data_IF_691761259232
#
_entry.id   IF_691761259232
#
_cell.length_a   1.000
_cell.length_b   1.000
_cell.length_c   1.000
_cell.angle_alpha   90.00
_cell.angle_beta   90.00
_cell.angle_gamma   90.00
#
_symmetry.space_group_name_H-M   'P 1'
#
loop_
_entity.id
_entity.type
_entity.pdbx_description
1 polymer ?
#
# COMPACT_ATOMS: atom_id res chain seq x y z
N UNK A 1 -6.79 -27.19 -8.35
CA UNK A 1 -6.48 -25.84 -10.10
C UNK A 1 -5.40 -24.75 -9.05
N UNK A 2 -4.40 -24.72 -9.09
CA UNK A 2 -4.00 -23.41 -8.59
C UNK A 2 -4.03 -22.11 -9.01
N UNK A 3 -4.84 -21.37 -8.33
CA UNK A 3 -4.83 -19.91 -9.06
C UNK A 3 -3.62 -19.15 -9.37
N UNK A 4 -3.40 -18.68 -10.40
CA UNK A 4 -2.26 -18.15 -10.74
C UNK A 4 -2.22 -16.52 -9.59
N UNK A 5 -0.81 -16.32 -9.17
CA UNK A 5 -0.74 -15.13 -8.43
C UNK A 5 -0.86 -13.85 -9.27
N UNK A 6 -1.96 -12.99 -8.39
CA UNK A 6 -2.27 -11.72 -8.98
C UNK A 6 -0.74 -10.88 -9.42
N UNK A 7 -0.73 -10.32 -10.21
CA UNK A 7 0.76 -9.46 -10.52
C UNK A 7 0.18 -7.80 -9.92
N UNK A 8 1.09 -7.15 -8.80
CA UNK A 8 0.96 -5.89 -8.46
C UNK A 8 0.83 -4.67 -9.11
N UNK A 9 0.73 -5.26 -10.59
CA UNK A 9 0.89 -3.75 -11.64
C UNK A 9 -0.70 -3.94 -12.13
N UNK A 10 -1.17 -4.89 -12.04
CA UNK A 10 -2.78 -4.91 -12.36
C UNK A 10 -3.64 -4.42 -11.02
N UNK A 11 -2.98 -4.56 -10.02
CA UNK A 11 -3.68 -3.90 -8.61
C UNK A 11 -3.38 -2.46 -8.76
N UNK A 12 -2.62 -2.15 -9.27
CA UNK A 12 -1.74 -0.51 -9.28
C UNK A 12 -2.63 0.26 -10.07
N UNK A 13 -3.06 -0.82 -11.25
CA UNK A 13 -3.64 0.42 -12.33
C UNK A 13 -5.25 0.46 -12.08
N UNK A 14 -5.83 -1.42 -11.24
CA UNK A 14 -7.15 -1.25 -10.18
C UNK A 14 -7.27 0.05 -9.70
N UNK A 15 -6.56 0.32 -8.83
CA UNK A 15 -6.61 1.51 -7.90
C UNK A 15 -6.38 2.38 -8.15
N UNK A 16 -5.94 3.17 -9.58
CA UNK A 16 -5.97 3.97 -10.29
C UNK A 16 -7.08 4.27 -10.96
N UNK A 17 -7.40 3.06 -11.64
CA UNK A 17 -9.18 3.40 -11.99
C UNK A 17 -9.82 3.60 -11.46
N UNK A 18 -9.89 3.58 -10.17
CA UNK A 18 -11.08 3.34 -9.06
C UNK A 18 -10.96 4.96 -8.05
N UNK A 19 -10.05 5.14 -8.20
CA UNK A 19 -9.43 6.41 -7.70
C UNK A 19 -9.62 7.46 -8.35
N UNK A 20 -9.43 7.57 -9.69
CA UNK A 20 -9.46 8.58 -10.60
C UNK A 20 -10.87 9.36 -11.54
N UNK A 21 -11.54 7.93 -11.36
CA UNK A 21 -12.98 7.00 -11.93
C UNK A 21 -12.47 7.10 -13.39
N UNK A 22 -11.69 6.96 -14.19
CA UNK A 22 -11.40 7.01 -15.69
C UNK A 22 -10.60 6.55 -15.66
N UNK A 23 -10.43 5.68 -17.06
CA UNK A 23 -9.26 4.94 -18.03
C UNK A 23 -8.01 5.81 -18.05
N UNK A 24 -8.59 7.30 -18.68
CA UNK A 24 -7.68 7.51 -19.87
C UNK A 24 -6.57 8.50 -18.17
N UNK A 25 -7.05 9.44 -17.03
CA UNK A 25 -6.70 9.62 -16.23
C UNK A 25 -5.91 8.44 -15.21
N UNK A 26 -5.96 7.18 -15.14
CA UNK A 26 -5.48 6.26 -14.52
C UNK A 26 -4.51 5.88 -15.43
N UNK A 27 -4.22 6.00 -16.75
CA UNK A 27 -3.22 5.60 -17.62
C UNK A 27 -2.23 7.00 -17.80
N UNK A 28 -2.26 8.23 -17.74
CA UNK A 28 -1.77 9.00 -16.90
C UNK A 28 -1.03 8.93 -16.08
N UNK A 29 -1.75 8.63 -14.79
CA UNK A 29 -1.34 8.35 -13.47
C UNK A 29 -0.43 7.51 -13.80
N UNK A 30 -0.30 6.35 -14.73
CA UNK A 30 0.48 5.14 -14.75
C UNK A 30 1.62 5.55 -15.72
N UNK A 31 1.51 6.51 -16.41
CA UNK A 31 2.67 6.89 -17.16
C UNK A 31 2.61 5.75 -18.45
N UNK A 32 0.70 5.42 -18.52
CA UNK A 32 0.76 4.23 -19.40
C UNK A 32 -0.14 4.57 -20.34
N UNK A 33 -0.86 4.04 -21.19
CA UNK A 33 -1.88 4.23 -22.26
C UNK A 33 -3.31 4.33 -22.02
N UNK A 34 -4.00 4.21 -22.33
CA UNK A 34 -5.37 4.30 -21.63
C UNK A 34 -5.61 2.65 -22.58
N UNK A 35 -5.65 2.21 -23.33
CA UNK A 35 -5.65 0.97 -24.00
C UNK A 35 -4.83 -0.42 -23.50
N UNK A 36 -3.36 0.25 -22.85
CA UNK A 36 -2.63 -0.47 -21.68
C UNK A 36 -3.06 -1.02 -20.46
N UNK A 37 -4.01 0.60 -20.10
CA UNK A 37 -4.57 0.40 -18.78
C UNK A 37 -6.32 -0.62 -18.97
N UNK A 38 -6.49 -0.55 -20.17
CA UNK A 38 -8.19 -1.28 -20.40
C UNK A 38 -7.85 -2.84 -20.69
N UNK A 39 -6.47 -3.01 -21.58
CA UNK A 39 -5.95 -4.87 -21.19
C UNK A 39 -5.67 -5.31 -20.04
N UNK A 40 -4.87 -4.39 -19.15
CA UNK A 40 -4.59 -4.89 -17.82
C UNK A 40 -6.32 -5.36 -16.89
N UNK A 41 -6.81 -4.19 -16.87
CA UNK A 41 -7.79 -4.84 -16.43
C UNK A 41 -9.16 -5.99 -17.01
N UNK A 42 -8.74 -6.24 -18.02
CA UNK A 42 -9.41 -7.70 -18.71
C UNK A 42 -8.94 -8.57 -18.58
N UNK A 43 -7.63 -8.59 -18.32
CA UNK A 43 -6.62 -9.45 -17.79
C UNK A 43 -6.96 -9.67 -16.25
N UNK A 44 -7.05 -8.81 -15.27
CA UNK A 44 -7.46 -9.11 -14.13
C UNK A 44 -8.49 -9.46 -13.78
N UNK A 45 -9.79 -8.99 -14.27
CA UNK A 45 -11.15 -9.58 -14.53
C UNK A 45 -11.39 -11.18 -14.62
N UNK A 46 -10.30 -11.11 -16.00
CA UNK A 46 -10.06 -13.01 -16.41
C UNK A 46 -10.03 -13.75 -15.22
N UNK A 47 -9.03 -13.13 -14.67
CA UNK A 47 -7.66 -14.24 -13.78
C UNK A 47 -8.92 -14.52 -12.32
N UNK A 48 -9.62 -13.50 -12.16
CA UNK A 48 -10.68 -13.27 -10.60
C UNK A 48 -11.95 -13.95 -11.53
N UNK A 49 -12.32 -14.09 -12.90
CA UNK A 49 -13.42 -14.75 -12.85
C UNK A 49 -14.87 -13.82 -12.67
N UNK A 50 -14.66 -12.51 -12.63
CA UNK A 50 -15.56 -11.52 -11.97
C UNK A 50 -15.17 -9.91 -13.01
N UNK A 51 -16.39 -9.78 -13.11
CA UNK A 51 -16.49 -7.98 -13.33
C UNK A 51 -15.85 -7.19 -12.14
N UNK A 52 -15.06 -6.37 -12.07
CA UNK A 52 -14.33 -5.22 -10.74
C UNK A 52 -15.10 -3.98 -10.89
N UNK A 53 -15.48 -3.60 -12.41
CA UNK A 53 -15.82 -2.44 -12.35
C UNK A 53 -16.99 -1.90 -13.42
N UNK A 54 -18.04 -1.83 -13.00
CA UNK A 54 -19.42 -0.69 -13.59
C UNK A 54 -19.03 0.46 -14.35
N UNK A 55 -19.27 0.29 -15.87
CA UNK A 55 -19.04 1.05 -16.70
C UNK A 55 -19.89 2.00 -17.38
N UNK A 56 -21.61 1.38 -16.75
CA UNK A 56 -22.49 1.56 -17.24
C UNK A 56 -22.99 3.25 -17.08
N UNK A 57 -22.22 4.02 -16.11
CA UNK A 57 -22.76 5.33 -15.80
C UNK A 57 -21.67 6.32 -16.71
N UNK A 58 -21.50 7.72 -16.19
CA UNK A 58 -20.36 7.96 -16.54
C UNK A 58 -19.03 8.40 -16.36
N UNK A 59 -19.10 7.91 -14.71
CA UNK A 59 -17.68 7.28 -14.27
C UNK A 59 -17.58 6.13 -13.87
N UNK A 60 -16.71 5.30 -14.04
CA UNK A 60 -16.14 4.06 -13.90
C UNK A 60 -16.85 4.19 -11.86
N UNK A 61 -17.19 3.01 -11.47
CA UNK A 61 -17.44 2.66 -10.39
C UNK A 61 -17.11 1.15 -10.16
N UNK A 62 -17.22 0.59 -8.82
CA UNK A 62 -16.56 -0.89 -8.68
C UNK A 62 -17.68 -1.22 -8.86
N UNK A 63 -18.30 -2.45 -8.44
CA UNK A 63 -18.45 -3.76 -8.31
C UNK A 63 -18.45 -4.38 -7.06
N UNK A 64 -19.37 -4.89 -6.29
CA UNK A 64 -19.77 -5.54 -5.01
C UNK A 64 -18.06 -6.32 -4.72
N UNK A 65 -17.44 -6.86 -5.66
CA UNK A 65 -16.27 -7.36 -6.04
C UNK A 65 -15.28 -6.63 -5.76
N UNK A 66 -15.12 -5.52 -6.80
CA UNK A 66 -14.30 -4.58 -6.83
C UNK A 66 -13.96 -3.86 -5.94
N UNK A 67 -15.48 -3.85 -4.78
CA UNK A 67 -14.88 -3.11 -3.77
C UNK A 67 -13.98 -3.73 -2.69
N UNK A 68 -14.53 -5.41 -3.03
CA UNK A 68 -13.49 -6.47 -1.57
C UNK A 68 -12.30 -6.14 -2.39
N UNK A 69 -12.18 -6.55 -4.13
CA UNK A 69 -10.56 -6.24 -3.76
C UNK A 69 -9.36 -5.02 -3.71
N UNK A 70 -10.58 -3.96 -3.79
CA UNK A 70 -9.78 -2.43 -3.86
C UNK A 70 -9.32 -2.88 -2.29
N UNK A 71 -10.02 -2.99 -1.05
CA UNK A 71 -9.39 -3.20 0.04
C UNK A 71 -8.18 -3.87 0.52
N UNK A 72 -8.72 -4.88 -0.32
CA UNK A 72 -6.99 -5.99 -0.25
C UNK A 72 -6.20 -5.56 -0.75
N UNK A 73 -6.29 -5.37 -2.34
CA UNK A 73 -5.18 -4.37 -3.30
C UNK A 73 -4.20 -3.22 -2.57
N UNK A 74 -4.91 -2.63 -1.91
CA UNK A 74 -4.18 -1.34 -1.31
C UNK A 74 -3.75 -1.42 -0.03
N UNK A 75 -4.22 -2.88 0.87
CA UNK A 75 -3.11 -3.70 1.79
C UNK A 75 -1.92 -4.68 1.44
N UNK A 76 -2.02 -5.30 -0.10
CA UNK A 76 -1.22 -5.80 -0.75
C UNK A 76 -0.04 -4.74 -0.83
N UNK A 77 -0.19 -3.81 -1.73
CA UNK A 77 0.48 -2.76 -2.43
C UNK A 77 1.14 -2.34 -1.25
N UNK A 78 0.60 -1.95 0.16
CA UNK A 78 0.95 -0.85 1.12
C UNK A 78 1.71 -1.99 2.11
N UNK A 79 1.79 -3.23 1.76
CA UNK A 79 2.86 -3.95 2.70
C UNK A 79 4.26 -4.53 1.57
N UNK A 80 3.77 -4.34 0.04
CA UNK A 80 4.85 -4.63 -1.28
C UNK A 80 5.80 -3.03 -0.69
N UNK A 81 5.56 -2.32 -1.25
CA UNK A 81 6.19 -0.66 -0.43
C UNK A 81 6.82 -0.55 0.84
N UNK A 82 6.24 -1.34 1.85
CA UNK A 82 6.54 -1.27 3.03
C UNK A 82 8.12 -2.55 3.22
N UNK A 83 7.71 -3.59 2.47
CA UNK A 83 8.91 -4.29 2.56
C UNK A 83 9.96 -3.88 2.05
N UNK A 84 9.86 -2.84 0.28
CA UNK A 84 10.70 -2.45 -0.07
C UNK A 84 11.63 -1.17 1.10
N UNK A 85 10.91 -0.52 1.21
CA UNK A 85 11.67 0.68 2.39
C UNK A 85 11.96 -0.02 3.51
N UNK A 86 11.91 -0.80 3.99
CA UNK A 86 12.10 -1.75 4.85
C UNK A 86 13.66 -2.24 4.67
N UNK A 87 13.76 -3.28 3.92
CA UNK A 87 15.03 -3.92 2.84
C UNK A 87 16.13 -2.90 2.44
N UNK A 88 15.25 -1.56 2.32
CA UNK A 88 16.81 -0.96 1.63
C UNK A 88 16.97 0.77 2.88
N UNK A 89 16.13 0.19 3.36
CA UNK A 89 16.18 1.37 5.20
C UNK A 89 16.63 0.45 5.98
N UNK A 90 17.12 -0.93 5.87
CA UNK A 90 17.74 -1.20 7.33
C UNK A 90 18.77 -0.52 7.71
N UNK A 91 19.38 0.18 7.82
CA UNK A 91 20.48 0.44 8.26
C UNK A 91 20.42 1.94 8.84
N UNK A 92 19.40 2.96 8.69
CA UNK A 92 19.00 4.26 9.33
C UNK A 92 18.18 3.99 10.66
N UNK A 93 18.97 4.03 12.31
CA UNK A 93 18.37 4.02 13.07
C UNK A 93 17.79 4.94 13.16
N UNK A 94 16.43 4.91 13.78
CA UNK A 94 15.42 6.50 14.37
C UNK A 94 16.47 6.97 15.44
N UNK A 95 16.88 7.43 15.81
CA UNK A 95 17.77 8.79 17.27
C UNK A 95 16.43 9.70 17.59
N UNK A 96 16.38 9.75 18.64
CA UNK A 96 15.39 10.65 19.66
C UNK A 96 16.35 10.70 20.73
N UNK A 97 16.41 12.09 20.77
CA UNK A 97 17.01 12.57 22.21
C UNK A 97 16.02 13.12 22.81
N UNK A 98 16.17 12.71 23.84
CA UNK A 98 15.44 12.79 25.23
C UNK A 98 15.67 14.17 26.18
N UNK A 99 15.28 15.04 27.04
CA UNK A 99 15.79 15.36 28.00
C UNK A 99 15.40 14.55 29.27
N UNK A 100 16.61 14.92 30.08
CA UNK A 100 17.01 13.96 31.23
C UNK A 100 15.75 13.56 32.17
N UNK A 101 14.86 14.58 32.27
CA UNK A 101 14.07 14.51 32.74
C UNK A 101 12.75 13.64 32.25
N UNK A 102 12.54 13.52 31.11
CA UNK A 102 11.94 12.77 30.87
C UNK A 102 12.23 10.97 30.38
N UNK A 103 13.54 11.06 30.49
CA UNK A 103 14.25 9.69 30.80
C UNK A 103 13.81 8.39 31.62
N UNK A 104 12.86 9.13 32.78
CA UNK A 104 12.65 7.78 33.56
C UNK A 104 11.62 8.51 34.13
N UNK A 105 10.61 6.83 33.28
CA UNK A 105 8.90 6.98 34.10
C UNK A 105 8.50 6.33 32.55
N UNK A 106 7.16 7.07 32.42
CA UNK A 106 6.15 6.72 31.47
C UNK A 106 6.64 6.83 29.54
N UNK A 107 7.96 7.62 29.67
CA UNK A 107 8.77 7.66 28.31
C UNK A 107 9.26 6.21 28.09
N UNK A 108 9.82 5.72 28.79
CA UNK A 108 10.58 4.68 29.09
C UNK A 108 9.19 3.10 28.53
N UNK A 109 8.24 3.41 29.61
CA UNK A 109 7.25 2.03 28.90
C UNK A 109 6.57 2.93 27.62
N UNK A 110 6.87 3.57 27.20
CA UNK A 110 5.72 4.19 25.48
C UNK A 110 6.87 3.31 24.23
N UNK A 111 8.37 3.80 24.77
CA UNK A 111 9.56 3.80 24.05
C UNK A 111 9.35 1.73 24.31
N UNK A 112 9.46 1.19 25.40
CA UNK A 112 9.33 -0.09 25.17
C UNK A 112 7.89 -0.88 24.19
N UNK A 113 6.95 0.05 24.55
CA UNK A 113 5.81 -0.38 23.75
C UNK A 113 5.36 -0.19 22.30
N UNK A 114 6.73 0.50 21.54
CA UNK A 114 6.92 1.06 20.15
C UNK A 114 7.98 0.07 19.51
N UNK A 115 9.05 -0.43 20.46
CA UNK A 115 9.63 -1.36 20.20
C UNK A 115 9.31 -2.78 20.31
N UNK A 116 8.36 -3.03 20.89
CA UNK A 116 7.62 -4.57 20.96
C UNK A 116 6.29 -4.34 19.60
N UNK A 117 6.08 -3.78 19.25
CA UNK A 117 4.93 -3.14 18.22
C UNK A 117 5.99 -3.40 16.52
N UNK A 118 6.92 -2.81 17.18
CA UNK A 118 7.68 -2.38 15.51
C UNK A 118 9.59 -3.06 15.90
N UNK A 119 9.52 -4.39 16.10
CA UNK A 119 10.88 -4.75 15.98
C UNK A 119 11.86 -4.66 15.20
N UNK A 120 11.52 -4.58 13.64
CA UNK A 120 12.21 -4.26 12.97
C UNK A 120 12.58 -2.57 13.10
N UNK A 121 12.57 -1.85 13.75
CA UNK A 121 12.97 -0.34 13.86
C UNK A 121 14.00 -0.28 14.97
N UNK A 122 15.35 -0.19 14.74
CA UNK A 122 16.39 0.32 15.63
C UNK A 122 15.99 1.45 16.02
N UNK A 123 15.85 1.62 17.43
CA UNK A 123 15.84 2.95 18.34
C UNK A 123 16.57 3.09 18.81
N UNK A 124 17.70 4.46 19.09
CA UNK A 124 18.82 5.00 19.77
C UNK A 124 18.11 6.04 20.38
N UNK A 125 18.29 6.05 21.87
CA UNK A 125 17.75 6.90 22.50
C UNK A 125 18.97 7.59 23.44
N UNK A 126 19.00 8.87 23.46
CA UNK A 126 20.29 9.46 23.86
C UNK A 126 19.46 10.38 25.51
N UNK A 127 19.88 10.87 26.28
CA UNK A 127 19.35 11.72 27.11
C UNK A 127 20.75 12.76 27.17
N UNK A 128 20.02 13.87 27.34
CA UNK A 128 21.11 15.01 27.41
C UNK A 128 20.84 16.41 26.38
N UNK A 129 21.15 17.24 26.29
CA UNK A 129 21.26 18.33 25.46
C UNK A 129 22.66 18.06 24.69
#
# INVERSE_FOLDING_TARGET
MERPLLDPHLLQSFVAIVETGSFTRAGERMHLTQSTISQQMRRLEQQLGCPLLDRSGRQVVTTAQGETLLGLARRILGLLARAGERVSEASHPLRLGVPEDFAAGAMTAVLAAFARQYPEVRLWVHSGL
#
